data_IF_909874189875
#
_entry.id   IF_909874189875
#
_cell.length_a   1.000
_cell.length_b   1.000
_cell.length_c   1.000
_cell.angle_alpha   90.00
_cell.angle_beta   90.00
_cell.angle_gamma   90.00
#
_symmetry.space_group_name_H-M   'P 1'
#
loop_
_entity.id
_entity.type
_entity.pdbx_description
1 polymer ?
#
# COMPACT_ATOMS: atom_id res chain seq x y z
N UNK A 1 -24.10 17.59 -17.53
CA UNK A 1 -22.88 17.30 -16.71
C UNK A 1 -21.67 18.30 -17.03
N UNK A 2 -21.56 19.42 -16.05
CA UNK A 2 -20.72 20.75 -16.43
C UNK A 2 -19.36 19.96 -16.07
N UNK A 3 -18.04 20.18 -16.59
CA UNK A 3 -16.73 19.87 -16.92
C UNK A 3 -16.15 20.85 -15.83
N UNK A 4 -16.13 19.84 -14.49
CA UNK A 4 -15.60 20.31 -13.62
C UNK A 4 -14.10 21.36 -13.64
N UNK A 5 -13.75 22.46 -13.34
CA UNK A 5 -12.85 23.26 -13.81
C UNK A 5 -11.48 22.35 -13.09
N UNK A 6 -10.33 22.02 -13.02
CA UNK A 6 -9.34 21.49 -13.10
C UNK A 6 -8.22 21.96 -11.95
N UNK A 7 -8.91 23.46 -11.66
CA UNK A 7 -8.32 24.73 -10.61
C UNK A 7 -8.73 24.39 -9.17
N UNK A 8 -10.09 23.62 -9.10
CA UNK A 8 -10.50 23.57 -7.63
C UNK A 8 -10.94 22.27 -6.89
N UNK A 9 -10.08 21.28 -7.65
CA UNK A 9 -9.89 20.11 -6.97
C UNK A 9 -8.67 19.59 -6.13
N UNK A 10 -9.10 18.63 -5.13
CA UNK A 10 -8.39 18.17 -4.39
C UNK A 10 -7.67 16.78 -4.84
N UNK A 11 -6.04 16.08 -5.07
CA UNK A 11 -6.36 15.21 -5.06
C UNK A 11 -5.33 14.33 -4.06
N UNK A 12 -5.86 12.60 -4.21
CA UNK A 12 -5.38 11.93 -3.39
C UNK A 12 -4.30 11.03 -4.11
N UNK A 13 -3.17 10.74 -3.30
CA UNK A 13 -2.11 9.72 -4.19
C UNK A 13 -1.11 9.51 -3.11
N UNK A 14 -0.58 8.27 -3.71
CA UNK A 14 0.68 8.30 -2.36
C UNK A 14 1.75 7.58 -3.21
N UNK A 15 2.90 7.09 -2.60
CA UNK A 15 3.80 6.42 -3.23
C UNK A 15 4.05 5.49 -2.34
N UNK A 16 4.51 4.18 -2.79
CA UNK A 16 5.05 2.90 -1.90
C UNK A 16 6.50 2.94 -2.27
N UNK A 17 7.77 3.08 -1.32
CA UNK A 17 9.01 2.51 -1.80
C UNK A 17 9.10 1.53 -0.69
N UNK A 18 9.91 0.33 -1.64
CA UNK A 18 10.01 -0.95 -1.20
C UNK A 18 11.46 -1.24 -1.45
N UNK A 19 11.64 -1.85 -0.21
CA UNK A 19 13.38 -2.20 -0.17
C UNK A 19 13.41 -3.52 0.04
N UNK A 20 14.49 -4.23 -0.16
CA UNK A 20 14.54 -5.53 0.34
C UNK A 20 15.87 -5.77 0.62
N UNK A 21 16.28 -6.32 1.78
CA UNK A 21 17.89 -6.51 2.05
C UNK A 21 17.85 -7.84 2.18
N UNK A 22 19.09 -8.63 2.13
CA UNK A 22 19.21 -9.60 2.18
C UNK A 22 19.95 -9.80 3.72
N UNK A 23 19.83 -11.14 4.10
CA UNK A 23 20.30 -11.87 5.71
C UNK A 23 21.44 -11.18 6.45
N UNK A 24 22.87 -10.76 5.47
CA UNK A 24 23.35 -9.71 6.20
C UNK A 24 23.55 -8.51 6.25
N UNK A 25 22.14 -7.65 5.65
CA UNK A 25 21.46 -6.86 6.16
C UNK A 25 21.88 -5.47 4.42
N UNK A 26 22.54 -6.55 3.58
CA UNK A 26 22.83 -5.54 2.13
C UNK A 26 21.75 -5.25 1.36
N UNK A 27 21.94 -3.95 0.81
CA UNK A 27 20.42 -3.48 -0.02
C UNK A 27 20.58 -4.99 -1.18
N UNK A 28 19.56 -5.60 -1.89
CA UNK A 28 19.24 -6.32 -3.08
C UNK A 28 18.92 -5.30 -4.22
N UNK A 29 17.77 -4.60 -4.15
CA UNK A 29 17.16 -4.09 -4.70
C UNK A 29 15.94 -2.88 -3.92
N UNK A 30 15.10 -2.17 -4.41
CA UNK A 30 14.49 -0.95 -4.29
C UNK A 30 13.58 -0.65 -5.51
N UNK A 31 12.24 -0.48 -5.14
CA UNK A 31 11.27 0.04 -5.79
C UNK A 31 10.36 1.30 -5.73
N UNK A 32 10.22 2.51 -6.20
CA UNK A 32 9.32 3.47 -5.54
C UNK A 32 8.40 3.62 -6.97
N UNK A 33 7.18 3.34 -6.36
CA UNK A 33 5.85 3.54 -7.70
C UNK A 33 4.77 4.09 -6.56
N UNK A 34 4.04 5.10 -7.65
CA UNK A 34 3.10 5.97 -7.29
C UNK A 34 1.54 4.69 -7.32
N UNK A 35 1.01 4.77 -6.22
CA UNK A 35 -0.24 3.89 -5.96
C UNK A 35 -1.39 4.26 -6.56
N UNK A 36 -2.64 3.37 -6.63
CA UNK A 36 -3.68 3.49 -7.17
C UNK A 36 -4.58 3.68 -6.22
N UNK A 37 -5.22 4.71 -5.50
CA UNK A 37 -6.24 5.00 -5.01
C UNK A 37 -7.44 4.62 -5.68
N UNK A 38 -8.09 3.00 -4.49
CA UNK A 38 -9.39 2.42 -5.69
C UNK A 38 -10.51 3.19 -5.48
N UNK A 39 -10.98 2.63 -5.86
CA UNK A 39 -12.96 3.47 -5.64
C UNK A 39 -13.00 3.26 -3.74
N UNK A 40 -13.11 2.18 -3.35
CA UNK A 40 -13.33 1.89 -1.63
C UNK A 40 -12.63 2.41 -1.09
N UNK A 41 -11.35 2.73 -1.17
CA UNK A 41 -10.39 3.85 -0.74
C UNK A 41 -11.09 5.11 -0.84
N UNK A 42 -11.52 5.81 -1.63
CA UNK A 42 -12.01 6.91 -1.59
C UNK A 42 -13.54 7.53 -1.01
N UNK A 43 -14.08 5.98 -1.25
CA UNK A 43 -15.28 6.07 -0.40
C UNK A 43 -15.63 6.13 0.89
N UNK A 44 -14.27 5.63 1.67
CA UNK A 44 -13.97 5.35 2.98
C UNK A 44 -13.20 6.12 3.59
N UNK A 45 -12.78 7.43 2.90
CA UNK A 45 -12.44 9.03 3.24
C UNK A 45 -13.36 9.70 3.13
N UNK A 46 -14.48 9.30 1.84
CA UNK A 46 -15.41 10.85 2.33
C UNK A 46 -16.44 10.28 3.38
N UNK A 47 -16.57 8.51 3.46
CA UNK A 47 -17.60 8.75 4.26
C UNK A 47 -17.11 8.54 6.23
N UNK A 48 -15.94 8.71 6.23
CA UNK A 48 -15.49 8.82 7.38
C UNK A 48 -14.75 10.32 7.80
N UNK A 49 -15.12 11.47 6.96
CA UNK A 49 -14.65 13.07 7.14
C UNK A 49 -15.61 13.51 6.68
N UNK A 50 -16.64 13.76 5.80
CA UNK A 50 -17.80 13.92 5.66
C UNK A 50 -18.95 13.46 5.91
N UNK A 51 -19.62 12.35 6.05
CA UNK A 51 -20.37 11.47 6.64
C UNK A 51 -20.35 10.88 8.17
N UNK A 52 -19.90 11.10 8.89
CA UNK A 52 -19.71 10.97 10.36
C UNK A 52 -19.22 9.32 10.76
N UNK A 53 -18.93 8.30 9.51
CA UNK A 53 -18.61 6.76 9.66
C UNK A 53 -17.10 6.69 10.89
N UNK A 54 -17.76 5.38 11.82
CA UNK A 54 -16.70 5.23 13.18
C UNK A 54 -15.28 5.33 12.17
N UNK A 55 -14.08 6.09 12.49
CA UNK A 55 -12.96 5.66 11.95
C UNK A 55 -12.20 4.78 12.74
N UNK A 56 -11.39 3.89 10.92
CA UNK A 56 -10.41 2.95 12.01
C UNK A 56 -9.10 3.47 12.04
N UNK A 57 -8.79 3.49 13.18
CA UNK A 57 -7.00 4.18 13.51
C UNK A 57 -6.12 3.20 12.75
N UNK A 58 -6.38 1.94 12.31
CA UNK A 58 -4.89 1.05 12.08
C UNK A 58 -5.28 0.40 10.81
N UNK A 59 -3.66 0.82 10.00
CA UNK A 59 -3.60 0.40 8.89
C UNK A 59 -2.07 -0.70 8.67
N UNK A 60 -2.47 -1.24 7.92
CA UNK A 60 -1.62 -2.75 7.72
C UNK A 60 -1.05 -2.46 5.84
N UNK A 61 0.06 -3.06 5.80
CA UNK A 61 0.77 -2.93 4.53
C UNK A 61 0.74 -4.74 4.50
N UNK A 62 0.30 -5.13 3.13
CA UNK A 62 0.62 -6.20 2.38
C UNK A 62 1.71 -6.26 1.06
N UNK A 63 2.02 -7.39 0.93
CA UNK A 63 3.13 -7.56 -0.52
C UNK A 63 2.05 -8.52 -1.37
N UNK A 64 2.14 -8.23 -2.83
CA UNK A 64 1.45 -9.27 -3.60
C UNK A 64 2.20 -9.60 -4.22
N UNK A 65 1.85 -10.85 -4.91
CA UNK A 65 3.10 -11.85 -5.58
C UNK A 65 2.71 -11.28 -7.10
N UNK A 66 3.39 -11.76 -7.74
CA UNK A 66 3.44 -12.16 -9.67
C UNK A 66 2.38 -13.02 -9.86
N UNK A 67 2.00 -12.39 -10.76
CA UNK A 67 1.05 -12.95 -11.61
C UNK A 67 0.99 -12.02 -13.09
N UNK A 68 0.27 -12.75 -14.24
CA UNK A 68 0.10 -12.58 -15.56
C UNK A 68 -0.50 -10.47 -16.01
N UNK A 69 -1.28 -10.77 -14.74
CA UNK A 69 -1.87 -9.25 -14.60
C UNK A 69 -1.39 -8.76 -13.41
N UNK A 70 -0.55 -8.28 -13.30
CA UNK A 70 -0.33 -7.63 -11.56
C UNK A 70 -0.72 -6.56 -11.41
N UNK A 71 -1.48 -6.06 -12.58
CA UNK A 71 -1.99 -4.35 -12.42
C UNK A 71 -3.15 -4.25 -11.25
N UNK A 72 -3.05 -3.50 -10.30
CA UNK A 72 -4.59 -3.21 -9.48
C UNK A 72 -5.30 -2.27 -10.23
N UNK A 73 -6.82 -2.74 -9.97
CA UNK A 73 -7.75 -1.84 -10.57
C UNK A 73 -8.48 -0.75 -9.58
N UNK A 74 -9.01 0.33 -9.99
CA UNK A 74 -9.82 1.15 -9.35
C UNK A 74 -10.98 0.90 -8.63
N UNK A 75 -11.57 -0.45 -9.43
CA UNK A 75 -12.67 -1.38 -8.51
C UNK A 75 -12.02 -2.57 -7.99
N UNK A 76 -10.90 -2.69 -7.34
CA UNK A 76 -10.37 -3.86 -6.64
C UNK A 76 -10.74 -3.21 -5.32
N UNK A 77 -11.19 -4.65 -4.46
CA UNK A 77 -11.87 -4.63 -3.14
C UNK A 77 -10.77 -6.01 -2.36
N UNK A 78 -10.66 -6.26 -1.11
CA UNK A 78 -9.96 -7.02 -0.46
C UNK A 78 -10.59 -8.23 -0.71
N UNK A 79 -11.46 -8.70 -0.55
CA UNK A 79 -12.94 -9.67 -1.12
C UNK A 79 -12.89 -9.79 -2.73
N UNK A 80 -12.32 -8.80 -3.61
CA UNK A 80 -12.17 -8.98 -5.29
C UNK A 80 -11.00 -8.24 -5.60
N UNK A 81 -10.04 -8.95 -6.36
CA UNK A 81 -8.77 -8.49 -6.81
C UNK A 81 -8.10 -9.30 -7.88
N UNK A 82 -8.78 -9.54 -9.11
CA UNK A 82 -8.55 -10.34 -10.15
C UNK A 82 -6.97 -9.95 -10.55
N UNK A 83 -6.14 -10.75 -10.80
CA UNK A 83 -5.05 -10.76 -11.49
C UNK A 83 -4.14 -10.43 -10.44
N UNK A 84 -4.05 -10.20 -9.10
CA UNK A 84 -3.24 -10.18 -8.06
C UNK A 84 -3.53 -10.92 -6.70
N UNK A 85 -2.09 -11.90 -6.49
CA UNK A 85 -2.43 -12.75 -5.30
C UNK A 85 -1.54 -12.10 -3.92
N UNK A 86 -2.01 -11.97 -2.74
CA UNK A 86 -0.74 -11.62 -1.73
C UNK A 86 -0.31 -12.78 -1.21
N UNK A 87 1.39 -12.05 -1.33
CA UNK A 87 2.22 -12.56 -0.69
C UNK A 87 2.27 -13.11 0.60
N UNK A 88 2.07 -14.57 1.43
CA UNK A 88 1.89 -14.48 2.35
C UNK A 88 3.27 -15.80 2.73
N UNK A 89 4.28 -15.37 2.57
CA UNK A 89 5.77 -16.33 2.57
C UNK A 89 7.07 -15.35 3.07
N UNK A 90 6.55 -14.97 4.61
CA UNK A 90 6.86 -13.99 5.45
C UNK A 90 7.05 -14.28 6.79
N UNK A 91 7.14 -14.30 8.28
CA UNK A 91 7.08 -14.97 9.92
C UNK A 91 6.84 -14.23 10.13
N UNK A 92 6.24 -12.90 10.18
CA UNK A 92 5.18 -12.42 10.36
C UNK A 92 3.82 -12.90 10.80
N UNK A 93 3.30 -13.10 11.92
CA UNK A 93 1.99 -13.50 11.60
C UNK A 93 0.82 -13.29 11.75
N UNK A 94 0.56 -11.59 11.18
CA UNK A 94 -0.07 -10.44 10.51
C UNK A 94 0.86 -9.75 9.60
N UNK A 95 -0.32 -9.24 8.80
CA UNK A 95 0.40 -7.89 7.89
C UNK A 95 0.93 -7.12 8.94
N UNK A 96 2.43 -6.36 8.67
CA UNK A 96 2.75 -5.31 9.56
C UNK A 96 2.27 -4.16 9.50
N UNK A 97 1.98 -3.42 10.60
CA UNK A 97 1.26 -2.54 10.98
C UNK A 97 2.17 -1.02 9.68
N UNK A 98 0.85 -0.41 9.55
CA UNK A 98 1.51 1.07 9.01
C UNK A 98 1.27 2.04 10.02
N UNK A 99 2.13 2.21 10.64
CA UNK A 99 1.67 3.67 11.61
C UNK A 99 1.78 5.17 10.97
N UNK A 100 1.39 5.84 10.85
CA UNK A 100 1.40 6.94 9.93
C UNK A 100 2.02 8.24 11.03
N UNK A 101 2.83 9.07 10.59
CA UNK A 101 3.13 10.13 11.67
C UNK A 101 2.44 11.05 11.35
N UNK A 102 2.47 12.50 12.44
CA UNK A 102 1.44 13.22 11.94
C UNK A 102 1.35 14.38 10.74
N UNK A 103 0.59 14.68 10.29
CA UNK A 103 0.46 15.05 8.89
C UNK A 103 0.83 16.31 8.43
N UNK A 104 1.51 17.00 7.58
CA UNK A 104 2.23 17.94 7.27
C UNK A 104 0.70 19.04 7.26
N UNK A 105 1.55 20.35 7.94
CA UNK A 105 0.68 21.35 7.36
C UNK A 105 1.15 22.46 5.96
N UNK A 106 0.82 21.60 5.26
CA UNK A 106 1.24 22.70 3.83
C UNK A 106 0.63 21.99 2.73
N UNK A 107 1.04 21.82 1.40
CA UNK A 107 0.46 21.76 -0.02
C UNK A 107 1.51 21.23 -0.39
N UNK A 108 1.57 19.97 -0.68
CA UNK A 108 0.62 18.89 -0.44
C UNK A 108 0.63 18.59 1.36
N UNK A 109 -0.34 18.18 1.94
CA UNK A 109 -0.15 17.77 3.04
C UNK A 109 -0.04 16.18 2.92
N UNK A 110 1.02 15.99 3.67
CA UNK A 110 1.75 14.84 3.67
C UNK A 110 2.03 14.11 4.85
N UNK A 111 0.85 12.57 4.81
CA UNK A 111 1.22 11.37 5.72
C UNK A 111 2.31 10.38 5.58
N UNK A 112 3.33 10.05 6.28
CA UNK A 112 4.06 9.25 6.39
C UNK A 112 4.42 7.69 7.27
N UNK A 113 4.54 6.69 7.11
CA UNK A 113 5.50 5.92 8.48
C UNK A 113 7.08 5.61 7.75
N UNK A 114 7.52 6.54 7.53
CA UNK A 114 8.79 6.49 7.69
C UNK A 114 9.78 6.56 8.61
N UNK A 115 8.85 6.87 10.17
CA UNK A 115 9.85 6.77 11.06
C UNK A 115 9.60 5.47 11.54
N UNK A 116 8.88 4.10 10.98
CA UNK A 116 8.75 2.95 11.57
C UNK A 116 8.01 1.99 10.61
N UNK A 117 9.02 1.86 9.31
CA UNK A 117 8.28 1.21 7.91
C UNK A 117 7.79 -0.22 8.06
N UNK A 118 7.10 -0.41 7.56
CA UNK A 118 6.49 -1.45 7.58
C UNK A 118 7.38 -2.76 7.30
N UNK A 119 7.68 -3.40 8.19
CA UNK A 119 8.99 -5.17 7.82
C UNK A 119 8.23 -6.64 7.79
N UNK A 120 8.85 -7.04 6.95
CA UNK A 120 8.68 -8.50 6.45
C UNK A 120 9.59 -9.37 6.40
N UNK A 121 9.26 -10.11 7.47
CA UNK A 121 10.88 -11.18 7.44
C UNK A 121 10.50 -11.95 6.81
N UNK A 122 11.14 -12.65 5.59
CA UNK A 122 11.09 -13.59 4.58
C UNK A 122 11.13 -14.67 4.76
N UNK A 123 10.57 -15.83 4.72
CA UNK A 123 10.57 -17.12 5.49
C UNK A 123 10.54 -17.87 4.22
N UNK A 124 10.43 -17.56 3.05
CA UNK A 124 10.00 -19.09 1.66
C UNK A 124 10.56 -18.00 0.50
N UNK A 125 11.00 -18.40 -1.14
CA UNK A 125 11.21 -18.41 -2.01
C UNK A 125 10.22 -17.75 -2.38
N UNK A 126 10.20 -16.58 -3.03
CA UNK A 126 8.64 -15.99 -3.82
C UNK A 126 9.17 -14.64 -4.65
N UNK A 127 7.98 -14.49 -4.93
CA UNK A 127 8.56 -12.98 -6.01
C UNK A 127 7.48 -12.31 -5.42
N UNK A 128 7.35 -11.06 -5.67
CA UNK A 128 6.93 -9.74 -5.27
C UNK A 128 6.73 -8.97 -6.42
N UNK A 129 5.00 -8.31 -6.51
CA UNK A 129 5.14 -7.40 -7.89
C UNK A 129 4.91 -6.21 -7.36
N UNK A 130 4.05 -6.22 -6.37
CA UNK A 130 4.12 -4.72 -5.57
C UNK A 130 3.18 -4.51 -4.14
N UNK A 131 2.43 -3.67 -3.35
CA UNK A 131 2.43 -3.72 -2.26
C UNK A 131 0.74 -2.91 -2.15
N UNK A 132 0.33 -3.05 -1.02
CA UNK A 132 -1.29 -2.47 -0.68
C UNK A 132 -1.19 -2.23 0.30
N UNK A 133 -1.83 -1.34 0.95
CA UNK A 133 -2.50 -0.54 2.19
C UNK A 133 -4.22 -0.96 2.21
N UNK A 134 -3.76 -1.62 3.83
CA UNK A 134 -5.45 -2.62 3.86
C UNK A 134 -5.59 -1.71 5.30
N UNK A 135 -7.24 -2.00 5.83
CA UNK A 135 -7.22 -1.83 6.80
C UNK A 135 -7.78 -3.44 7.84
N UNK A 136 -7.14 -4.28 7.82
CA UNK A 136 -7.22 -5.10 8.38
C UNK A 136 -5.99 -6.35 8.54
N UNK A 137 -5.67 -6.88 9.11
CA UNK A 137 -4.18 -7.26 9.98
C UNK A 137 -4.08 -8.88 9.65
N UNK A 138 -5.10 -9.46 8.68
CA UNK A 138 -5.20 -10.87 8.62
C UNK A 138 -4.55 -11.25 7.44
N UNK A 139 -3.29 -11.84 7.60
CA UNK A 139 -2.51 -12.10 6.72
C UNK A 139 -3.35 -13.33 5.30
N UNK A 140 -3.26 -12.67 3.87
CA UNK A 140 -3.89 -13.79 3.51
C UNK A 140 -5.55 -13.47 3.50
N UNK A 141 -5.93 -12.85 4.14
CA UNK A 141 -7.61 -12.33 4.30
C UNK A 141 -7.67 -11.49 3.69
N UNK A 142 -9.19 -11.58 3.56
CA UNK A 142 -9.92 -11.29 2.23
C UNK A 142 -10.99 -9.91 2.71
N UNK A 143 -10.74 -9.57 3.88
CA UNK A 143 -11.79 -8.42 4.58
C UNK A 143 -11.27 -7.34 4.65
N UNK A 144 -11.38 -6.03 5.17
CA UNK A 144 -11.20 -4.98 5.42
C UNK A 144 -11.75 -4.15 3.85
N UNK A 145 -11.19 -2.98 4.23
CA UNK A 145 -11.04 -1.63 2.98
C UNK A 145 -9.91 -1.68 2.30
N UNK A 146 -9.39 -2.39 1.38
CA UNK A 146 -8.76 -1.56 0.44
C UNK A 146 -8.05 -0.28 -0.15
N UNK A 147 -7.26 0.15 0.66
CA UNK A 147 -7.09 1.70 0.12
C UNK A 147 -6.78 2.08 -0.89
N UNK A 148 -5.41 1.41 -1.02
CA UNK A 148 -4.53 1.41 -2.43
C UNK A 148 -3.90 0.69 -2.52
N UNK A 149 -3.38 0.25 -4.09
CA UNK A 149 -2.05 -0.67 -3.78
C UNK A 149 -1.33 -0.13 -5.28
N UNK A 150 -0.12 -0.51 -5.53
CA UNK A 150 0.78 -0.25 -6.45
C UNK A 150 1.48 -0.87 -7.05
N UNK A 151 1.79 -1.56 -8.30
CA UNK A 151 2.80 -2.30 -9.12
C UNK A 151 3.97 -1.22 -9.04
N UNK A 152 5.00 -2.75 -9.51
CA UNK A 152 6.26 -2.14 -9.59
C UNK A 152 6.62 -2.08 -11.17
N UNK A 153 6.82 -0.84 -11.12
CA UNK A 153 6.65 -0.22 -12.78
C UNK A 153 7.85 -0.94 -13.56
N UNK A 154 8.94 -1.78 -12.74
CA UNK A 154 9.96 -2.17 -13.41
C UNK A 154 10.30 -3.82 -13.70
N UNK A 155 9.17 -3.92 -13.38
CA UNK A 155 8.93 -5.64 -12.99
C UNK A 155 8.83 -6.27 -11.87
N UNK A 156 8.61 -7.38 -11.71
CA UNK A 156 8.43 -8.51 -10.29
C UNK A 156 10.06 -8.54 -9.49
N UNK A 157 10.20 -8.95 -8.17
CA UNK A 157 11.61 -8.95 -7.74
C UNK A 157 11.23 -10.27 -6.76
N UNK A 158 12.40 -11.47 -7.08
CA UNK A 158 12.69 -12.52 -6.10
C UNK A 158 12.85 -12.47 -4.60
N UNK A 159 12.51 -12.40 -3.85
CA UNK A 159 13.03 -12.70 -2.71
C UNK A 159 13.60 -14.13 -2.03
N UNK A 160 13.95 -14.15 -1.09
CA UNK A 160 14.45 -15.66 -0.74
C UNK A 160 14.13 -15.80 0.73
N UNK A 161 14.27 -16.96 1.47
CA UNK A 161 14.45 -17.11 2.66
C UNK A 161 15.27 -16.32 3.29
N UNK A 162 14.92 -15.51 4.62
CA UNK A 162 16.54 -14.68 5.21
C UNK A 162 16.43 -13.11 5.26
N UNK A 163 15.77 -13.26 3.76
CA UNK A 163 15.68 -11.60 3.36
C UNK A 163 14.91 -10.95 4.14
N UNK A 164 14.86 -9.59 4.22
CA UNK A 164 13.70 -8.68 5.05
C UNK A 164 13.54 -7.36 3.75
N UNK A 165 12.04 -7.68 4.04
CA UNK A 165 11.45 -6.24 3.04
C UNK A 165 10.61 -5.49 3.69
N UNK A 166 11.27 -3.79 3.69
CA UNK A 166 10.88 -3.08 3.86
C UNK A 166 9.91 -2.03 3.13
N UNK A 167 8.99 -1.24 4.09
CA UNK A 167 8.18 -0.66 3.45
C UNK A 167 7.73 0.32 3.65
N UNK A 168 8.00 1.47 2.97
CA UNK A 168 7.35 3.36 3.56
C UNK A 168 6.29 3.36 2.69
N UNK A 169 5.02 3.99 3.28
CA UNK A 169 4.25 4.11 2.40
C UNK A 169 4.35 6.29 2.86
N UNK A 170 3.76 6.87 1.96
CA UNK A 170 3.54 8.47 2.22
C UNK A 170 2.51 8.42 1.28
N UNK A 171 1.47 9.33 2.20
CA UNK A 171 0.03 9.70 1.23
C UNK A 171 0.09 11.20 1.13
N UNK A 172 -0.43 11.42 0.01
CA UNK A 172 -0.23 12.78 -0.23
C UNK A 172 -1.70 13.75 -0.38
N UNK A 173 -2.25 14.71 0.18
CA UNK A 173 -3.48 15.38 -0.30
C UNK A 173 -2.57 16.83 -0.87
N UNK A 174 -3.67 17.03 -2.46
CA UNK A 174 -3.28 18.05 -2.58
C UNK A 174 -3.98 19.04 -3.29
N UNK A 175 -4.16 20.42 -3.17
CA UNK A 175 -4.89 21.29 -3.78
C UNK A 175 -4.59 21.65 -5.37
N UNK A 176 -4.92 20.83 -6.27
CA UNK A 176 -4.92 21.06 -7.62
C UNK A 176 -5.96 21.92 -8.50
#
# INVERSE_FOLDING_TARGET
>A
MQELDRKNRASAGGVFHVKCFDKDGNLKWEEKNHNLVVNVGLQDMNAKYFTGSTYTAAWYIGLYGAGSSNNPAASDTMSSHAGWTEVTAYSNATRPACTFGTPTTADPSVATNSASPATFSINGTTTVGGAFLVTNSTKGGTTGTLFSASDFTTGDRSVISGDSVTVTYTFSLDAV
#
